data_IF_942521193745
#
_entry.id   IF_942521193745
#
_cell.length_a   1.000
_cell.length_b   1.000
_cell.length_c   1.000
_cell.angle_alpha   90.00
_cell.angle_beta   90.00
_cell.angle_gamma   90.00
#
_symmetry.space_group_name_H-M   'P 1'
#
loop_
_entity.id
_entity.type
_entity.pdbx_description
1 polymer ?
#
# COMPACT_ATOMS: atom_id res chain seq x y z
N UNK A 1 -20.64 -6.45 13.86
CA UNK A 1 -20.30 -6.04 12.73
C UNK A 1 -19.34 -5.51 12.39
N UNK A 2 -18.40 -5.86 10.79
CA UNK A 2 -17.26 -5.51 11.11
C UNK A 2 -16.60 -4.39 10.51
N UNK A 3 -15.86 -3.32 11.22
CA UNK A 3 -15.25 -2.09 10.99
C UNK A 3 -14.35 -2.01 9.16
N UNK A 4 -13.75 -3.59 8.89
CA UNK A 4 -12.79 -3.10 7.57
C UNK A 4 -13.78 -2.39 6.53
N UNK A 5 -13.30 -1.50 6.03
CA UNK A 5 -13.68 -0.60 4.73
C UNK A 5 -12.40 -1.23 3.96
N UNK A 6 -12.88 -0.91 2.72
CA UNK A 6 -12.41 -1.61 1.54
C UNK A 6 -12.55 -0.07 0.46
N UNK A 7 -10.95 0.01 0.24
CA UNK A 7 -10.76 1.04 -0.97
C UNK A 7 -10.65 1.07 -1.96
N UNK A 8 -10.99 0.94 -3.27
CA UNK A 8 -10.20 0.82 -4.62
C UNK A 8 -9.21 2.05 -5.42
N UNK A 9 -7.80 1.18 -4.90
CA UNK A 9 -5.89 2.23 -5.48
C UNK A 9 -6.45 2.09 -7.15
N UNK A 10 -5.17 2.81 -6.91
CA UNK A 10 -4.25 2.82 -9.06
C UNK A 10 -2.94 1.41 -8.40
N UNK A 11 -2.75 1.05 -7.38
CA UNK A 11 -1.97 -0.16 -6.96
C UNK A 11 -2.22 -1.37 -8.04
N UNK A 12 -1.01 -1.66 -8.78
CA UNK A 12 -0.93 -2.43 -9.56
C UNK A 12 -0.03 -3.58 -9.69
N UNK A 13 1.20 -2.84 -8.75
CA UNK A 13 2.71 -3.43 -9.23
C UNK A 13 2.87 -4.39 -7.33
N UNK A 14 3.14 -5.34 -7.37
CA UNK A 14 3.11 -5.58 -5.71
C UNK A 14 4.25 -5.35 -5.22
N UNK A 15 5.62 -5.82 -6.45
CA UNK A 15 6.95 -5.78 -5.76
C UNK A 15 7.09 -4.21 -5.65
N UNK A 16 6.86 -3.12 -6.32
CA UNK A 16 6.72 -1.81 -5.99
C UNK A 16 6.33 -1.74 -4.81
N UNK A 17 4.77 -1.76 -4.44
CA UNK A 17 3.79 -1.81 -3.18
C UNK A 17 4.94 -2.60 -1.97
N UNK A 18 5.51 -3.46 -2.32
CA UNK A 18 6.35 -4.10 -1.03
C UNK A 18 7.71 -3.06 -0.92
N UNK A 19 8.38 -2.44 -2.07
CA UNK A 19 9.51 -2.24 -1.73
C UNK A 19 8.90 -0.67 -1.12
N UNK A 20 7.82 -0.08 -1.73
CA UNK A 20 7.58 1.41 -1.35
C UNK A 20 7.18 1.24 0.40
N UNK A 21 6.85 0.45 0.51
CA UNK A 21 6.37 -0.40 2.43
C UNK A 21 7.82 -0.24 3.03
N UNK A 22 8.63 -0.91 2.93
CA UNK A 22 9.61 -0.93 3.44
C UNK A 22 10.72 0.12 3.11
N UNK A 23 10.43 0.87 2.14
CA UNK A 23 11.41 2.78 2.26
C UNK A 23 10.80 3.17 3.17
N UNK A 24 9.80 3.24 3.52
CA UNK A 24 8.61 3.96 4.85
C UNK A 24 9.31 3.17 6.27
N UNK A 25 9.98 2.25 6.15
CA UNK A 25 10.40 1.57 7.77
C UNK A 25 8.96 0.46 7.99
N UNK A 26 8.03 0.47 7.16
CA UNK A 26 6.87 -0.35 7.42
C UNK A 26 7.12 -2.07 7.19
N UNK A 27 7.05 -3.19 8.02
CA UNK A 27 7.19 -4.42 7.96
C UNK A 27 6.00 -4.98 7.08
N UNK A 28 6.32 -6.00 6.41
CA UNK A 28 5.81 -6.56 5.20
C UNK A 28 5.48 -8.06 5.17
N UNK A 29 4.23 -8.73 5.21
CA UNK A 29 4.10 -9.64 5.11
C UNK A 29 3.37 -10.08 4.04
N UNK A 30 3.52 -11.31 3.23
CA UNK A 30 2.62 -11.49 1.82
C UNK A 30 1.59 -12.82 2.25
N UNK A 31 0.51 -13.03 1.82
CA UNK A 31 -0.45 -14.08 1.92
C UNK A 31 -0.83 -14.31 3.58
N UNK A 32 -1.29 -13.04 4.21
CA UNK A 32 -1.10 -13.07 5.29
C UNK A 32 -2.96 -12.81 5.95
N UNK A 33 -3.15 -12.06 7.12
CA UNK A 33 -4.13 -11.89 7.96
C UNK A 33 -3.93 -10.40 8.61
N UNK A 34 -4.88 -9.66 7.95
CA UNK A 34 -4.83 -8.20 8.10
C UNK A 34 -5.80 -7.64 9.66
N UNK A 35 -5.10 -7.54 10.88
CA UNK A 35 -5.53 -7.29 12.19
C UNK A 35 -6.48 -6.11 12.52
N UNK A 36 -8.08 -6.25 12.80
CA UNK A 36 -8.84 -5.16 12.71
C UNK A 36 -9.76 -5.17 14.19
N UNK A 37 -10.55 -5.03 14.48
CA UNK A 37 -11.10 -4.48 15.79
C UNK A 37 -11.29 -5.98 16.54
N UNK A 38 -11.60 -6.28 18.20
CA UNK A 38 -11.38 -7.14 18.45
C UNK A 38 -11.19 -8.84 17.85
N UNK A 39 -9.63 -8.63 17.60
CA UNK A 39 -9.38 -9.36 16.52
C UNK A 39 -9.62 -10.17 15.78
N UNK A 40 -10.71 -9.28 14.68
CA UNK A 40 -11.31 -9.79 13.53
C UNK A 40 -10.48 -9.79 12.66
N UNK A 41 -9.94 -10.38 11.75
CA UNK A 41 -8.43 -11.18 10.74
C UNK A 41 -9.63 -10.78 8.92
N UNK A 42 -8.73 -10.10 8.21
CA UNK A 42 -9.08 -10.17 6.76
C UNK A 42 -7.74 -10.90 6.30
N UNK A 43 -7.79 -11.82 5.43
CA UNK A 43 -6.95 -12.58 4.25
C UNK A 43 -6.59 -11.28 3.10
N UNK A 44 -4.91 -11.02 3.00
CA UNK A 44 -5.25 -10.20 1.78
C UNK A 44 -3.75 -10.85 1.55
N UNK A 45 -3.34 -10.62 0.33
CA UNK A 45 -1.76 -10.60 -0.45
C UNK A 45 -0.75 -10.04 -0.24
N UNK A 46 -0.81 -8.73 0.11
CA UNK A 46 0.13 -7.95 0.76
C UNK A 46 -0.35 -7.04 2.23
N UNK A 47 0.57 -7.75 3.23
CA UNK A 47 -0.16 -6.81 4.63
C UNK A 47 1.14 -6.10 5.39
N UNK A 48 0.84 -4.57 5.33
CA UNK A 48 1.44 -3.48 5.85
C UNK A 48 0.76 -3.52 8.02
N UNK A 49 2.10 -4.57 8.49
CA UNK A 49 2.41 -4.63 9.69
C UNK A 49 2.49 -3.07 10.32
N UNK A 50 1.19 -2.49 11.11
CA UNK A 50 1.53 -1.29 11.71
C UNK A 50 2.03 -1.78 13.62
N UNK A 51 2.31 -0.69 13.90
CA UNK A 51 2.66 -0.98 15.21
C UNK A 51 0.87 -0.35 15.81
N UNK A 52 0.69 -1.63 17.09
CA UNK A 52 -0.43 -1.56 17.33
C UNK A 52 -0.89 -3.00 16.58
N UNK A 53 -2.28 -2.66 17.11
CA UNK A 53 -3.38 -3.70 17.01
C UNK A 53 -4.54 -4.20 15.95
N UNK A 54 -3.75 -3.33 14.77
CA UNK A 54 -4.47 -2.94 13.18
C UNK A 54 -3.41 -2.85 12.51
N UNK A 55 -3.71 -3.29 11.15
CA UNK A 55 -2.98 -3.32 9.91
C UNK A 55 -3.42 -2.67 8.65
N UNK A 56 -2.57 -2.74 7.27
CA UNK A 56 -3.18 -1.83 6.22
C UNK A 56 -2.89 -3.89 5.24
N UNK A 57 -4.10 -4.08 4.91
CA UNK A 57 -4.62 -4.82 3.62
C UNK A 57 -4.05 -4.50 1.87
N UNK A 58 -3.68 -5.53 1.12
CA UNK A 58 -4.23 -4.95 -0.10
C UNK A 58 -3.91 -6.51 -0.47
N UNK A 59 -5.87 -6.45 -1.56
CA UNK A 59 -5.93 -7.70 -2.04
C UNK A 59 -5.79 -7.29 -3.55
N UNK A 60 -5.63 -8.35 -4.33
CA UNK A 60 -5.50 -8.39 -5.50
C UNK A 60 -6.77 -8.69 -6.18
N UNK A 61 -6.99 -7.61 -6.87
CA UNK A 61 -8.25 -7.85 -8.17
C UNK A 61 -7.95 -8.59 -9.12
N UNK A 62 -9.11 -8.95 -9.85
CA UNK A 62 -9.58 -9.61 -11.14
C UNK A 62 -8.39 -9.09 -12.72
N UNK A 63 -8.61 -7.66 -12.33
CA UNK A 63 -7.91 -6.97 -12.98
C UNK A 63 -6.29 -6.52 -12.89
N UNK A 64 -5.77 -6.91 -12.08
CA UNK A 64 -4.45 -6.84 -11.44
C UNK A 64 -4.24 -5.94 -10.57
N UNK A 65 -5.76 -4.91 -10.27
CA UNK A 65 -5.04 -4.07 -9.30
C UNK A 65 -5.32 -4.16 -8.30
N UNK A 66 -4.78 -3.42 -6.94
CA UNK A 66 -4.84 -3.82 -5.48
C UNK A 66 -6.53 -3.24 -4.95
N UNK A 67 -7.13 -3.80 -4.04
CA UNK A 67 -7.90 -3.01 -2.94
C UNK A 67 -7.33 -3.24 -1.87
N UNK A 68 -7.15 -1.95 -1.08
CA UNK A 68 -6.42 -1.49 -0.03
C UNK A 68 -7.96 -2.17 1.24
N UNK A 69 -7.74 -3.20 1.89
CA UNK A 69 -8.61 -3.28 3.41
C UNK A 69 -8.09 -3.46 4.36
N UNK A 70 -9.09 -2.41 4.99
CA UNK A 70 -8.54 -2.20 6.57
C UNK A 70 -9.61 -1.86 7.61
N UNK A 71 -9.49 -2.21 8.85
CA UNK A 71 -9.95 -1.20 9.63
C UNK A 71 -9.70 0.16 10.22
N UNK A 72 -10.66 1.07 9.46
CA UNK A 72 -9.71 2.29 9.04
C UNK A 72 -9.71 3.20 10.78
N UNK A 73 -10.80 2.75 11.06
CA UNK A 73 -11.05 3.55 12.38
C UNK A 73 -10.12 3.47 13.61
N UNK A 74 -9.79 1.37 13.27
CA UNK A 74 -8.68 1.29 14.00
C UNK A 74 -7.25 1.33 13.99
N UNK A 75 -6.72 2.14 12.46
CA UNK A 75 -5.89 2.11 12.37
C UNK A 75 -5.69 3.95 13.11
N UNK A 76 -6.68 4.90 13.15
CA UNK A 76 -6.75 6.27 13.35
C UNK A 76 -6.49 6.16 14.87
N UNK A 77 -6.61 5.06 15.52
CA UNK A 77 -6.19 5.18 16.91
C UNK A 77 -4.39 5.74 17.37
N UNK A 78 -3.77 5.25 16.44
CA UNK A 78 -2.36 4.76 16.91
C UNK A 78 -1.75 5.97 15.94
N UNK A 79 -2.22 6.25 14.63
CA UNK A 79 -1.47 6.58 13.21
C UNK A 79 -2.37 7.49 12.75
N UNK A 80 -1.96 8.54 12.06
CA UNK A 80 -2.62 9.65 11.46
C UNK A 80 -3.20 8.44 9.99
N UNK A 81 -3.92 8.35 10.03
CA UNK A 81 -4.16 7.49 8.81
C UNK A 81 -4.38 8.22 7.21
N UNK A 82 -4.63 9.18 7.38
CA UNK A 82 -4.64 10.22 6.21
C UNK A 82 -3.07 10.28 5.73
N UNK A 83 -2.08 10.34 6.55
CA UNK A 83 -0.75 10.91 6.37
C UNK A 83 -0.03 9.57 6.03
N UNK A 84 -0.37 8.68 6.46
CA UNK A 84 0.03 6.98 6.46
C UNK A 84 -0.25 6.65 5.06
N UNK A 85 -1.43 7.02 4.41
CA UNK A 85 -2.02 6.29 3.25
C UNK A 85 -1.40 7.10 2.37
N UNK A 86 -1.28 8.50 2.42
CA UNK A 86 -0.70 9.21 1.45
C UNK A 86 0.76 9.05 1.48
N UNK A 87 1.42 8.76 2.06
CA UNK A 87 3.09 8.26 1.92
C UNK A 87 3.30 7.23 1.73
N UNK A 88 1.92 6.39 1.92
CA UNK A 88 2.15 4.98 1.13
C UNK A 88 2.29 5.11 -0.72
N UNK A 89 1.13 5.90 -0.61
CA UNK A 89 0.89 6.43 -2.86
C UNK A 89 1.68 7.26 -3.17
N UNK A 90 2.49 8.03 -2.39
CA UNK A 90 3.53 8.83 -3.07
C UNK A 90 4.40 8.24 -3.10
N UNK A 91 5.19 7.25 -2.13
CA UNK A 91 6.01 6.32 -1.85
C UNK A 91 6.04 5.75 -3.22
N UNK A 92 4.94 4.62 -3.49
CA UNK A 92 4.54 3.93 -4.71
C UNK A 92 4.54 4.50 -6.39
N UNK A 93 4.04 6.25 -6.07
CA UNK A 93 3.92 6.26 -7.16
C UNK A 93 5.49 6.74 -7.99
N UNK A 94 6.61 7.09 -7.01
CA UNK A 94 7.90 7.34 -7.27
C UNK A 94 8.57 6.24 -7.25
N UNK A 95 8.39 5.16 -6.70
CA UNK A 95 9.29 3.88 -6.81
C UNK A 95 8.53 3.07 -8.67
N UNK A 96 7.37 3.44 -8.65
CA UNK A 96 6.68 2.91 -10.16
C UNK A 96 7.48 3.45 -11.24
N UNK A 97 7.50 5.08 -11.12
CA UNK A 97 8.14 5.83 -12.31
C UNK A 97 9.46 5.44 -12.24
N UNK A 98 10.42 5.39 -11.41
CA UNK A 98 11.77 4.56 -11.63
C UNK A 98 11.64 3.12 -11.78
N UNK A 99 10.61 1.95 -11.11
CA UNK A 99 10.69 1.08 -12.09
C UNK A 99 10.54 0.80 -13.62
N UNK A 100 9.73 1.87 -14.07
CA UNK A 100 9.35 1.86 -15.66
C UNK A 100 10.53 2.39 -15.67
N UNK A 101 11.18 3.95 -15.42
CA UNK A 101 12.67 3.81 -16.31
C UNK A 101 13.30 3.36 -16.62
N UNK A 102 13.72 2.65 -15.12
CA UNK A 102 14.84 1.50 -15.32
C UNK A 102 14.83 0.17 -16.22
N UNK A 103 13.56 -0.07 -17.52
CA UNK A 103 13.40 -0.66 -18.08
C UNK A 103 13.98 -0.49 -19.41
N UNK A 104 14.70 -0.78 -20.13
CA UNK A 104 15.67 -0.74 -20.99
C UNK A 104 15.02 0.00 -22.35
N UNK A 105 13.93 0.05 -22.59
CA UNK A 105 12.94 0.78 -24.00
C UNK A 105 12.61 2.22 -23.81
N UNK A 106 12.85 2.71 -22.22
CA UNK A 106 12.53 4.15 -22.11
C UNK A 106 13.53 5.15 -22.39
N UNK A 107 14.22 5.38 -23.34
CA UNK A 107 15.34 6.06 -23.91
C UNK A 107 15.32 7.36 -24.52
N UNK A 108 13.81 7.18 -24.95
CA UNK A 108 13.31 8.49 -25.76
C UNK A 108 12.09 9.45 -25.02
N UNK A 109 12.26 9.58 -23.61
CA UNK A 109 10.90 10.41 -23.00
C UNK A 109 11.78 11.03 -22.19
N UNK A 110 11.63 12.53 -22.24
CA UNK A 110 12.32 13.27 -21.89
C UNK A 110 11.64 13.67 -20.41
N UNK A 111 11.77 13.26 -19.81
CA UNK A 111 11.32 13.38 -17.89
C UNK A 111 11.73 15.21 -17.53
N UNK A 112 11.25 16.13 -18.41
CA UNK A 112 11.38 17.12 -17.24
C UNK A 112 10.84 17.42 -15.70
N UNK A 113 11.50 16.26 -14.76
CA UNK A 113 11.39 16.91 -13.33
C UNK A 113 11.07 18.69 -13.10
N UNK A 114 10.04 18.85 -12.81
CA UNK A 114 9.76 20.55 -12.80
C UNK A 114 9.63 20.15 -11.06
N UNK A 115 10.47 20.36 -10.19
CA UNK A 115 10.39 21.12 -9.20
C UNK A 115 9.85 22.53 -8.91
N UNK A 116 8.61 22.82 -8.24
CA UNK A 116 7.89 24.12 -7.72
C UNK A 116 8.42 24.11 -6.15
#
# INVERSE_FOLDING_TARGET
MSHFSTLRTKISDAEVLKSSLKDLGISVKTEADVRGYQGQRVRADIVATLEGEYDLGWSRNADGSFDLIADLWGVAKKHNQTELINSINQKYAVNKTLAEVKRPGLNNANVKLVMQ
#
